data_IF_666797850691
#
_entry.id   IF_666797850691
#
_cell.length_a   1.000
_cell.length_b   1.000
_cell.length_c   1.000
_cell.angle_alpha   90.00
_cell.angle_beta   90.00
_cell.angle_gamma   90.00
#
_symmetry.space_group_name_H-M   'P 1'
#
loop_
_entity.id
_entity.type
_entity.pdbx_description
1 polymer ?
#
# COMPACT_ATOMS: atom_id res chain seq x y z
N UNK A 1 14.79 21.56 -7.41
CA UNK A 1 14.97 20.06 -7.14
C UNK A 1 16.03 18.97 -8.28
N UNK A 2 16.95 18.19 -8.22
CA UNK A 2 17.14 17.21 -8.96
C UNK A 2 16.27 16.02 -7.86
N UNK A 3 15.81 15.34 -9.18
CA UNK A 3 15.29 13.90 -8.57
C UNK A 3 16.19 13.03 -7.94
N UNK A 4 16.00 12.68 -6.81
CA UNK A 4 16.74 11.74 -5.89
C UNK A 4 16.29 10.42 -6.15
N UNK A 5 17.38 9.47 -6.80
CA UNK A 5 17.31 7.78 -6.87
C UNK A 5 18.23 7.78 -6.08
N UNK A 6 18.12 6.60 -5.25
CA UNK A 6 18.72 6.16 -4.32
C UNK A 6 19.60 5.45 -4.89
N UNK A 7 21.27 5.48 -4.43
CA UNK A 7 22.68 4.76 -4.40
C UNK A 7 22.43 3.29 -4.25
N UNK A 8 21.97 3.20 -2.80
CA UNK A 8 22.37 1.89 -2.56
C UNK A 8 20.98 0.71 -2.83
N UNK A 9 21.29 -0.30 -3.14
CA UNK A 9 20.26 -1.21 -3.09
C UNK A 9 18.66 -1.56 -2.17
N UNK A 10 19.32 -1.64 -1.06
CA UNK A 10 18.24 -1.67 0.44
C UNK A 10 17.41 -0.42 0.22
N UNK A 11 17.85 0.89 -0.20
CA UNK A 11 16.97 2.03 0.09
C UNK A 11 16.03 2.00 -1.79
N UNK A 12 17.27 1.81 -2.96
CA UNK A 12 16.25 1.49 -3.99
C UNK A 12 15.15 0.51 -3.92
N UNK A 13 15.15 -0.53 -2.83
CA UNK A 13 13.72 -1.68 -2.95
C UNK A 13 12.94 -0.85 -1.84
N UNK A 14 13.23 -0.12 -0.95
CA UNK A 14 12.24 0.84 0.34
C UNK A 14 11.55 1.87 -0.54
N UNK A 15 12.31 2.61 -1.41
CA UNK A 15 11.87 3.39 -2.78
C UNK A 15 10.94 2.80 -3.54
N UNK A 16 11.00 1.86 -4.58
CA UNK A 16 10.39 1.09 -5.16
C UNK A 16 8.88 1.03 -4.50
N UNK A 17 8.96 0.49 -3.12
CA UNK A 17 8.12 -0.26 -2.57
C UNK A 17 6.92 1.21 -2.40
N UNK A 18 7.89 2.59 -2.30
CA UNK A 18 6.70 3.52 -1.94
C UNK A 18 5.98 4.67 -3.09
N UNK A 19 7.35 4.44 -4.36
CA UNK A 19 6.79 3.96 -6.13
C UNK A 19 5.30 3.16 -5.80
N UNK A 20 5.70 2.75 -5.77
CA UNK A 20 4.66 1.46 -5.75
C UNK A 20 3.23 1.54 -4.97
N UNK A 21 3.23 2.36 -3.85
CA UNK A 21 2.22 2.62 -2.61
C UNK A 21 1.79 3.33 -3.51
N UNK A 22 2.26 4.79 -3.93
CA UNK A 22 1.87 5.95 -4.75
C UNK A 22 1.13 5.50 -6.20
N UNK A 23 1.26 4.42 -6.89
CA UNK A 23 0.54 4.25 -7.85
C UNK A 23 -0.24 3.32 -7.67
N UNK A 24 -0.58 2.62 -6.50
CA UNK A 24 -1.76 2.09 -5.94
C UNK A 24 -2.45 2.83 -5.79
N UNK A 25 -2.55 4.02 -4.95
CA UNK A 25 -3.29 5.11 -4.70
C UNK A 25 -3.79 6.26 -5.24
N UNK A 26 -3.10 6.10 -6.74
CA UNK A 26 -3.52 6.54 -7.84
C UNK A 26 -4.56 5.74 -8.65
N UNK A 27 -3.87 4.53 -8.99
CA UNK A 27 -5.26 4.12 -9.18
C UNK A 27 -6.88 3.67 -8.33
N UNK A 28 -6.48 3.18 -6.95
CA UNK A 28 -7.86 3.74 -6.09
C UNK A 28 -8.24 5.13 -5.78
N UNK A 29 -7.60 6.18 -6.16
CA UNK A 29 -8.26 7.12 -6.53
C UNK A 29 -9.20 7.49 -7.93
N UNK A 30 -8.30 7.26 -8.94
CA UNK A 30 -8.74 7.63 -10.16
C UNK A 30 -9.89 6.57 -10.79
N UNK A 31 -9.91 5.63 -10.64
CA UNK A 31 -10.11 3.92 -10.86
C UNK A 31 -11.14 3.53 -9.98
N UNK A 32 -11.89 3.93 -8.60
CA UNK A 32 -12.08 3.03 -7.45
C UNK A 32 -12.85 1.70 -7.65
N UNK A 33 -13.99 1.98 -9.17
CA UNK A 33 -15.13 0.96 -9.56
C UNK A 33 -13.48 -1.06 -10.32
N UNK A 34 -12.69 -0.39 -10.70
CA UNK A 34 -11.71 -0.99 -10.90
C UNK A 34 -11.16 -1.47 -9.97
N UNK A 35 -10.60 -0.87 -8.82
CA UNK A 35 -9.72 -1.23 -7.58
C UNK A 35 -10.68 -2.46 -6.85
N UNK A 36 -12.86 -1.69 -6.64
CA UNK A 36 -13.37 -3.00 -6.32
C UNK A 36 -13.74 -3.97 -6.60
N UNK A 37 -13.39 -4.17 -7.89
CA UNK A 37 -13.61 -5.34 -9.22
C UNK A 37 -12.90 -6.42 -8.42
N UNK A 38 -11.73 -5.89 -8.98
CA UNK A 38 -10.40 -6.46 -8.28
C UNK A 38 -10.26 -6.91 -7.05
N UNK A 39 -10.76 -6.59 -6.01
CA UNK A 39 -10.95 -6.87 -4.62
C UNK A 39 -12.15 -7.51 -4.75
N UNK A 40 -13.30 -8.04 -5.67
CA UNK A 40 -14.11 -8.51 -5.67
C UNK A 40 -15.28 -7.85 -4.61
N UNK A 41 -15.19 -6.74 -4.47
CA UNK A 41 -15.62 -6.11 -3.51
C UNK A 41 -17.16 -5.54 -4.53
N UNK A 42 -18.62 -4.82 -4.61
CA UNK A 42 -19.46 -4.54 -5.18
C UNK A 42 -19.86 -3.36 -4.33
N UNK A 43 -20.08 -1.99 -5.06
CA UNK A 43 -20.48 -0.94 -3.87
C UNK A 43 -22.12 -1.26 -4.09
N UNK A 44 -22.96 -0.68 -2.79
CA UNK A 44 -24.28 -1.10 -2.92
C UNK A 44 -25.33 -0.17 -4.07
N UNK A 45 -25.91 -0.80 -4.93
CA UNK A 45 -26.70 0.37 -5.45
C UNK A 45 -27.20 1.76 -4.99
N UNK A 46 -27.36 2.64 -5.08
CA UNK A 46 -27.57 3.85 -4.75
C UNK A 46 -26.94 4.44 -3.88
N UNK A 47 -25.77 4.02 -2.90
CA UNK A 47 -24.40 4.42 -2.39
C UNK A 47 -23.28 4.74 -3.17
N UNK A 48 -23.13 5.76 -3.29
CA UNK A 48 -22.22 6.15 -4.05
C UNK A 48 -20.64 6.20 -2.89
N UNK A 49 -20.66 6.26 -1.53
CA UNK A 49 -20.18 6.31 -0.36
C UNK A 49 -18.73 5.71 -0.73
N UNK A 50 -19.29 4.20 -0.68
CA UNK A 50 -18.11 3.57 -1.41
C UNK A 50 -17.15 4.05 -2.32
N UNK A 51 -17.40 4.67 -3.36
CA UNK A 51 -16.14 5.03 -4.37
C UNK A 51 -15.39 6.59 -3.54
N UNK A 52 -16.06 6.83 -2.44
CA UNK A 52 -15.74 7.78 -1.51
C UNK A 52 -14.63 7.46 -0.57
N UNK A 53 -14.76 6.24 -0.01
CA UNK A 53 -13.62 5.99 0.88
C UNK A 53 -12.42 5.22 -0.01
N UNK A 54 -12.60 4.82 -0.97
CA UNK A 54 -11.70 3.98 -2.34
C UNK A 54 -11.15 5.23 -2.31
N UNK A 55 -11.38 6.31 -3.05
CA UNK A 55 -10.52 7.65 -3.33
C UNK A 55 -10.08 8.29 -1.97
N UNK A 56 -10.67 8.45 -1.27
CA UNK A 56 -9.96 8.83 0.27
C UNK A 56 -8.44 8.09 0.55
N UNK A 57 -8.70 6.40 0.60
CA UNK A 57 -7.98 5.61 0.74
C UNK A 57 -6.78 5.76 0.15
N UNK A 58 -7.19 6.13 -1.55
CA UNK A 58 -5.69 6.49 -2.50
C UNK A 58 -5.20 7.61 -2.35
N UNK A 59 -6.00 8.44 -1.95
CA UNK A 59 -4.87 9.87 -1.27
C UNK A 59 -4.49 9.77 -0.30
N UNK A 60 -4.41 8.80 0.76
CA UNK A 60 -3.69 8.73 1.76
C UNK A 60 -2.49 7.83 1.18
N UNK A 61 -2.50 6.55 0.27
CA UNK A 61 -1.83 6.22 -0.14
C UNK A 61 -0.34 6.76 -1.35
N UNK A 62 -1.25 7.57 -1.97
CA UNK A 62 -0.46 8.36 -2.35
C UNK A 62 0.45 9.75 -1.75
N UNK A 63 0.17 10.33 -1.03
CA UNK A 63 0.38 11.37 -0.12
C UNK A 63 1.66 10.76 0.24
N UNK A 64 1.36 9.40 0.95
CA UNK A 64 2.05 8.80 2.18
C UNK A 64 3.90 8.40 0.89
N UNK A 65 3.59 8.06 0.06
CA UNK A 65 4.41 7.36 -1.03
C UNK A 65 5.36 8.32 -1.97
N UNK A 66 4.72 9.71 -1.90
CA UNK A 66 5.35 10.51 -2.31
C UNK A 66 6.07 11.15 -1.48
N UNK A 67 5.57 11.08 0.14
CA UNK A 67 6.51 12.18 1.44
C UNK A 67 7.37 10.85 1.44
N UNK A 68 7.60 9.67 1.19
CA UNK A 68 8.68 8.99 1.51
C UNK A 68 9.75 8.83 0.07
N UNK A 69 9.11 8.85 -0.67
CA UNK A 69 10.01 9.60 -2.15
C UNK A 69 10.97 10.78 -2.13
N UNK A 70 10.32 11.87 -1.43
CA UNK A 70 10.54 13.21 -1.52
C UNK A 70 10.92 13.47 -0.16
N UNK A 71 11.25 12.98 0.63
CA UNK A 71 11.83 12.82 2.12
C UNK A 71 13.34 11.89 1.87
N UNK A 72 12.98 10.95 1.22
CA UNK A 72 14.04 9.62 1.53
C UNK A 72 14.73 9.66 2.76
N UNK A 73 13.89 9.64 3.93
CA UNK A 73 14.67 9.14 5.19
C UNK A 73 14.38 7.69 5.47
N UNK A 74 14.71 7.10 6.76
CA UNK A 74 15.09 6.01 6.52
C UNK A 74 13.27 5.69 7.67
N UNK A 75 12.92 6.57 8.70
CA UNK A 75 11.99 7.10 9.82
C UNK A 75 10.77 6.85 8.54
N UNK A 76 10.71 7.47 7.76
CA UNK A 76 9.38 7.44 6.50
C UNK A 76 9.14 6.30 6.13
N UNK A 77 10.54 5.55 5.39
CA UNK A 77 10.50 4.10 4.69
C UNK A 77 9.77 3.37 6.06
N UNK A 78 10.42 3.21 7.17
CA UNK A 78 9.55 2.69 8.12
C UNK A 78 8.12 2.94 8.69
N UNK A 79 8.13 4.23 8.34
CA UNK A 79 6.30 4.65 9.01
C UNK A 79 5.84 3.78 7.84
N UNK A 80 5.56 3.76 6.65
CA UNK A 80 5.20 3.24 5.31
C UNK A 80 5.60 1.72 5.46
N UNK A 81 6.43 0.87 6.01
CA UNK A 81 6.24 -0.38 5.91
C UNK A 81 5.54 -0.64 7.07
N UNK A 82 5.52 -0.04 8.29
CA UNK A 82 4.79 -0.34 9.39
C UNK A 82 3.07 -0.42 9.08
N UNK A 83 3.24 0.97 8.66
CA UNK A 83 1.56 0.98 7.83
C UNK A 83 1.16 -0.22 7.27
N UNK A 84 1.90 -0.31 6.08
CA UNK A 84 1.31 -2.14 5.51
C UNK A 84 1.75 -3.31 6.47
N UNK A 85 2.23 -3.56 7.68
CA UNK A 85 2.63 -4.80 8.21
C UNK A 85 1.22 -4.55 8.62
N UNK A 86 0.65 -3.36 9.50
CA UNK A 86 -0.80 -3.73 10.22
C UNK A 86 -1.88 -3.71 9.16
N UNK A 87 -1.90 -3.12 7.99
CA UNK A 87 -2.80 -3.55 7.08
C UNK A 87 -2.85 -5.04 6.79
N UNK A 88 -1.47 -6.06 6.94
CA UNK A 88 -1.56 -7.33 6.79
C UNK A 88 -2.11 -7.86 7.56
N UNK A 89 -1.87 -7.36 9.23
CA UNK A 89 -2.33 -7.96 10.06
C UNK A 89 -3.91 -7.77 9.87
N UNK A 90 -4.26 -6.61 9.67
CA UNK A 90 -5.66 -6.66 9.37
C UNK A 90 -6.83 -7.22 8.55
N UNK A 91 -5.91 -7.50 7.74
CA UNK A 91 -6.16 -9.23 6.12
C UNK A 91 -6.07 -10.54 6.72
N UNK A 92 -5.23 -10.88 7.81
CA UNK A 92 -4.64 -11.77 8.57
C UNK A 92 -6.43 -12.13 9.38
N UNK A 93 -6.82 -11.13 10.24
CA UNK A 93 -7.84 -11.20 11.06
C UNK A 93 -9.04 -11.49 10.02
N UNK A 94 -9.09 -10.77 9.19
CA UNK A 94 -10.47 -10.86 7.80
C UNK A 94 -10.01 -12.46 7.62
N UNK A 95 -9.17 -13.03 7.15
CA UNK A 95 -8.90 -14.06 6.72
C UNK A 95 -9.48 -15.32 7.72
N UNK A 96 -9.63 -14.86 8.84
CA UNK A 96 -9.42 -15.76 9.88
C UNK A 96 -11.05 -15.71 10.32
N UNK A 97 -11.85 -14.26 10.29
CA UNK A 97 -13.34 -14.15 10.57
C UNK A 97 -14.33 -14.14 9.59
N UNK A 98 -13.57 -13.58 8.56
CA UNK A 98 -14.66 -13.70 7.02
C UNK A 98 -14.43 -14.53 6.34
N UNK A 99 -15.75 -14.91 6.18
CA UNK A 99 -16.25 -16.19 4.86
C UNK A 99 -15.61 -15.81 3.34
N UNK A 100 -14.69 -14.77 3.49
CA UNK A 100 -14.67 -13.67 2.45
C UNK A 100 -13.74 -14.57 1.36
N UNK A 101 -13.40 -14.16 -0.22
CA UNK A 101 -12.59 -14.66 -1.67
C UNK A 101 -11.20 -14.91 -0.98
N UNK A 102 -11.26 -16.04 -0.60
CA UNK A 102 -10.11 -16.20 -0.10
C UNK A 102 -8.50 -16.29 -0.73
N UNK A 103 -9.11 -16.13 -2.12
CA UNK A 103 -7.65 -16.26 -3.38
C UNK A 103 -7.31 -14.61 -3.31
N UNK A 104 -8.29 -13.45 -2.91
CA UNK A 104 -8.10 -12.46 -3.29
C UNK A 104 -7.64 -11.86 -2.31
N UNK A 105 -7.71 -12.44 -0.68
CA UNK A 105 -7.39 -11.89 0.46
C UNK A 105 -5.83 -12.47 0.66
N UNK A 106 -5.43 -13.83 0.26
CA UNK A 106 -4.21 -13.99 -0.15
C UNK A 106 -3.18 -13.22 -0.87
N UNK A 107 -3.95 -12.92 -1.87
CA UNK A 107 -3.04 -12.19 -3.25
C UNK A 107 -2.50 -10.72 -2.22
N UNK A 108 -3.73 -10.18 -1.75
CA UNK A 108 -3.50 -8.80 -1.32
C UNK A 108 -2.25 -8.74 -0.06
N UNK A 109 -2.67 -9.96 0.78
CA UNK A 109 -1.87 -10.17 1.55
C UNK A 109 -0.31 -10.38 1.58
N UNK A 110 0.11 -11.19 0.74
CA UNK A 110 1.33 -11.16 -0.09
C UNK A 110 1.83 -9.72 -0.09
N UNK A 111 0.83 -8.98 -0.77
CA UNK A 111 1.12 -7.49 -1.61
C UNK A 111 1.87 -6.60 -0.33
N UNK A 112 0.74 -7.00 0.99
CA UNK A 112 0.47 -5.95 1.63
C UNK A 112 2.43 -6.30 2.79
N UNK A 113 2.42 -8.02 2.37
CA UNK A 113 3.87 -8.28 3.06
C UNK A 113 5.04 -7.95 2.31
N UNK A 114 4.73 -8.16 1.16
CA UNK A 114 5.84 -7.70 0.51
C UNK A 114 6.25 -5.60 0.70
N UNK A 115 5.37 -5.10 0.68
CA UNK A 115 5.38 -3.61 0.64
C UNK A 115 5.54 -3.47 2.24
N UNK A 116 5.61 -4.06 3.28
CA UNK A 116 5.96 -4.04 4.57
C UNK A 116 7.34 -4.20 5.03
N UNK A 117 8.06 -5.47 4.48
CA UNK A 117 9.02 -5.91 4.40
C UNK A 117 10.08 -5.11 3.59
N UNK A 118 9.92 -4.38 2.45
CA UNK A 118 11.49 -3.73 1.88
C UNK A 118 12.01 -2.54 2.55
N UNK A 119 10.31 -1.93 2.94
CA UNK A 119 11.10 -0.76 3.50
C UNK A 119 11.46 -0.92 5.28
N UNK A 120 10.84 -2.33 5.71
CA UNK A 120 11.25 -2.77 7.27
C UNK A 120 12.87 -3.27 7.07
N UNK A 121 12.96 -3.92 6.69
CA UNK A 121 14.93 -4.66 6.53
C UNK A 121 15.56 -3.45 6.10
N UNK A 122 15.09 -3.03 5.22
CA UNK A 122 15.81 -1.52 4.79
C UNK A 122 16.77 -0.58 6.10
N UNK A 123 15.48 -0.35 6.90
CA UNK A 123 15.62 0.69 8.13
C UNK A 123 16.49 -0.32 9.01
N UNK A 124 16.19 -1.78 9.21
CA UNK A 124 17.06 -2.52 10.11
C UNK A 124 18.38 -2.76 9.85
N UNK A 125 18.77 -2.15 8.48
CA UNK A 125 20.05 -2.77 7.99
C UNK A 125 20.47 -4.16 7.58
N UNK A 126 19.49 -4.51 7.01
CA UNK A 126 19.81 -6.11 6.65
C UNK A 126 19.56 -6.21 5.26
N UNK A 127 19.51 -5.15 4.45
CA UNK A 127 19.55 -4.96 2.95
C UNK A 127 20.27 -3.56 2.58
#
# INVERSE_FOLDING_TARGET
MEFYFPTERGEQLAYCAAAFTALLGLFMMFAPGYAYRILGLQPREGRLGAYAEARSMGGSYIGFGLMAILLAQPMVYLALGTSFALAAFGRILSLMSDRGNIVVNLVMLVIQITLAALPIIYFLGWI
#
